data_IF_471052154663
#
_entry.id   IF_471052154663
#
_cell.length_a   1.000
_cell.length_b   1.000
_cell.length_c   1.000
_cell.angle_alpha   90.00
_cell.angle_beta   90.00
_cell.angle_gamma   90.00
#
_symmetry.space_group_name_H-M   'P 1'
#
loop_
_entity.id
_entity.type
_entity.pdbx_description
1 polymer ?
#
# COMPACT_ATOMS: atom_id res chain seq x y z
N UNK A 1 1.71 8.85 4.63
CA UNK A 1 2.60 9.76 6.10
C UNK A 1 2.21 9.51 7.40
N UNK A 2 0.86 9.57 7.61
CA UNK A 2 0.57 9.24 8.93
C UNK A 2 0.82 7.96 9.55
N UNK A 3 1.03 7.14 8.69
CA UNK A 3 1.30 5.65 9.44
C UNK A 3 2.40 5.24 9.98
N UNK A 4 3.49 6.57 8.86
CA UNK A 4 4.96 6.47 9.50
C UNK A 4 4.91 7.28 10.91
N UNK A 5 4.23 8.39 11.25
CA UNK A 5 3.81 9.21 12.31
C UNK A 5 3.45 8.07 13.34
N UNK A 6 2.79 7.82 12.91
CA UNK A 6 1.86 6.60 14.22
C UNK A 6 2.78 5.57 14.48
N UNK A 7 3.62 5.17 13.35
CA UNK A 7 5.16 3.88 14.03
C UNK A 7 6.23 4.92 15.10
N UNK A 8 6.50 6.04 14.26
CA UNK A 8 7.62 7.01 15.33
C UNK A 8 7.02 7.55 16.94
N UNK A 9 5.50 7.36 16.88
CA UNK A 9 4.82 7.83 18.33
C UNK A 9 5.04 6.24 19.07
N UNK A 10 4.97 5.32 18.42
CA UNK A 10 5.04 4.14 19.37
C UNK A 10 6.13 3.89 19.94
N UNK A 11 7.39 4.12 18.62
CA UNK A 11 8.74 4.24 18.76
C UNK A 11 9.58 5.12 20.03
N UNK A 12 8.70 6.40 19.69
CA UNK A 12 9.31 6.94 20.64
C UNK A 12 8.20 6.92 22.32
N UNK A 13 7.19 6.32 22.77
CA UNK A 13 7.02 5.65 23.61
C UNK A 13 7.39 4.69 24.22
N UNK A 14 7.92 3.62 23.31
CA UNK A 14 8.60 2.57 23.89
C UNK A 14 10.33 3.28 24.17
N UNK A 15 10.95 4.60 23.88
CA UNK A 15 12.06 5.12 23.65
C UNK A 15 12.01 5.56 25.38
N UNK A 16 10.82 6.43 25.53
CA UNK A 16 10.70 7.01 26.88
C UNK A 16 10.19 6.22 28.02
N UNK A 17 9.27 4.83 27.76
CA UNK A 17 9.17 4.46 29.01
C UNK A 17 10.08 3.81 29.51
N UNK A 18 9.35 4.21 31.22
CA UNK A 18 10.24 3.63 32.37
C UNK A 18 11.23 2.23 32.27
N UNK A 19 11.75 2.08 32.70
CA UNK A 19 12.71 0.87 32.88
C UNK A 19 13.22 0.68 34.09
N UNK A 20 12.72 -0.44 34.33
CA UNK A 20 12.63 -1.28 36.22
C UNK A 20 14.47 -2.05 35.91
N UNK A 21 15.29 -1.47 36.98
CA UNK A 21 16.53 -2.39 37.24
C UNK A 21 16.86 -3.67 36.89
N UNK A 22 17.76 -4.05 36.50
CA UNK A 22 17.95 -5.59 36.36
C UNK A 22 16.99 -6.22 35.59
N UNK A 23 16.35 -5.80 34.76
CA UNK A 23 15.48 -6.54 33.47
C UNK A 23 15.71 -5.25 32.30
N UNK A 24 15.10 -6.24 31.06
CA UNK A 24 14.67 -5.31 29.50
C UNK A 24 13.51 -4.73 29.53
N UNK A 25 12.63 -5.05 30.61
CA UNK A 25 11.62 -5.05 29.97
C UNK A 25 10.68 -3.19 30.72
N UNK A 26 9.64 -3.11 30.09
CA UNK A 26 9.32 -1.65 29.90
C UNK A 26 8.00 -1.29 30.75
N UNK A 27 7.95 -0.38 31.63
CA UNK A 27 6.61 -0.49 31.82
C UNK A 27 5.90 1.59 30.79
N UNK A 28 4.75 0.57 30.38
CA UNK A 28 4.21 1.86 29.49
C UNK A 28 2.11 1.81 30.24
N UNK A 29 1.62 2.67 29.38
CA UNK A 29 0.21 2.67 29.71
C UNK A 29 -0.26 1.81 28.54
N UNK A 30 -1.40 1.01 29.41
CA UNK A 30 -1.99 0.12 28.46
C UNK A 30 -3.02 0.13 27.20
N UNK A 31 -3.57 1.30 28.06
CA UNK A 31 -4.80 2.31 27.16
C UNK A 31 -4.18 2.73 25.96
N UNK A 32 -3.26 3.43 26.38
CA UNK A 32 -2.95 4.64 25.31
C UNK A 32 -1.62 3.48 24.16
N UNK A 33 -1.01 2.51 24.54
CA UNK A 33 -1.12 1.60 23.80
C UNK A 33 -2.06 0.92 22.45
N UNK A 34 -2.72 0.67 23.14
CA UNK A 34 -4.15 -0.47 22.81
C UNK A 34 -4.40 0.70 21.85
N UNK A 35 -5.01 1.82 21.91
CA UNK A 35 -5.24 2.67 21.51
C UNK A 35 -3.97 3.45 20.08
N UNK A 36 -3.09 3.59 20.18
CA UNK A 36 -2.26 3.88 19.01
C UNK A 36 -1.88 2.91 18.07
N UNK A 37 -1.95 1.23 18.76
CA UNK A 37 -1.83 -0.09 18.13
C UNK A 37 -3.47 0.09 16.97
N UNK A 38 -5.06 0.34 17.59
CA UNK A 38 -6.07 0.34 16.75
C UNK A 38 -6.09 1.19 15.72
N UNK A 39 -5.47 2.79 16.02
CA UNK A 39 -5.35 3.55 15.12
C UNK A 39 -4.38 3.25 13.32
N UNK A 40 -3.31 2.46 13.93
CA UNK A 40 -2.29 2.17 13.30
C UNK A 40 -3.23 0.75 12.14
N UNK A 41 -4.04 -0.09 13.15
CA UNK A 41 -4.63 -0.97 12.45
C UNK A 41 -5.56 -0.66 11.49
N UNK A 42 -6.50 0.65 11.57
CA UNK A 42 -7.27 1.36 10.79
C UNK A 42 -6.56 1.59 9.73
N UNK A 43 -5.46 2.10 9.62
CA UNK A 43 -5.30 2.97 8.60
C UNK A 43 -4.34 2.26 7.41
N UNK A 44 -3.85 1.07 8.03
CA UNK A 44 -2.96 0.01 7.43
C UNK A 44 -3.52 -0.55 6.09
N UNK A 45 -5.15 -1.55 6.39
CA UNK A 45 -5.88 -2.01 5.27
C UNK A 45 -6.25 -1.33 4.49
N UNK A 46 -6.28 0.54 4.66
CA UNK A 46 -6.78 1.81 3.64
C UNK A 46 -5.49 1.92 2.37
N UNK A 47 -4.06 1.58 3.23
CA UNK A 47 -2.77 2.01 2.30
C UNK A 47 -3.14 1.16 1.26
N UNK A 48 -2.88 -0.35 2.26
CA UNK A 48 -2.72 -1.95 1.09
C UNK A 48 -3.99 -1.81 0.03
N UNK A 49 -5.51 -1.08 0.47
CA UNK A 49 -6.12 -1.44 -0.89
C UNK A 49 -6.01 -0.54 -1.77
N UNK A 50 -5.87 0.67 -1.46
CA UNK A 50 -5.26 1.45 -2.71
C UNK A 50 -4.41 1.33 -3.20
N UNK A 51 -2.43 0.66 -2.40
CA UNK A 51 -1.71 -0.27 -3.07
C UNK A 51 -2.06 -1.71 -4.37
N UNK A 52 -3.23 -1.87 -3.65
CA UNK A 52 -3.39 -3.33 -5.14
C UNK A 52 -4.08 -2.33 -6.17
N UNK A 53 -5.20 -1.83 -5.73
CA UNK A 53 -6.07 -1.37 -6.87
C UNK A 53 -5.33 -0.44 -7.98
N UNK A 54 -4.05 0.53 -7.51
CA UNK A 54 -3.15 0.89 -8.00
C UNK A 54 -2.67 -0.28 -9.25
N UNK A 55 -1.83 -1.08 -8.26
CA UNK A 55 -1.48 -2.12 -9.33
C UNK A 55 -2.42 -3.08 -10.37
N UNK A 56 -4.03 -2.97 -9.37
CA UNK A 56 -5.00 -3.48 -10.80
C UNK A 56 -5.04 -3.18 -11.77
N UNK A 57 -5.68 -1.49 -10.97
CA UNK A 57 -5.66 -0.74 -12.54
C UNK A 57 -5.03 -0.47 -13.97
N UNK A 58 -3.24 -0.44 -13.14
CA UNK A 58 -2.53 -0.32 -14.53
C UNK A 58 -2.52 -1.79 -15.19
N UNK A 59 -2.86 -2.82 -14.66
CA UNK A 59 -2.62 -4.17 -15.07
C UNK A 59 -4.34 -3.82 -16.08
N UNK A 60 -5.13 -3.72 -15.77
CA UNK A 60 -6.13 -3.62 -16.50
C UNK A 60 -5.93 -2.90 -17.87
N UNK A 61 -5.02 -1.21 -17.81
CA UNK A 61 -4.58 -0.47 -18.68
C UNK A 61 -3.81 -1.42 -19.62
N UNK A 62 -2.83 -1.89 -19.02
CA UNK A 62 -1.70 -2.38 -20.14
C UNK A 62 -2.51 -3.07 -21.22
N UNK A 63 -3.05 -4.36 -20.33
CA UNK A 63 -4.36 -5.50 -21.23
C UNK A 63 -5.45 -4.83 -22.01
N UNK A 64 -5.84 -3.41 -22.00
CA UNK A 64 -6.28 -3.11 -22.98
C UNK A 64 -5.68 -2.06 -23.90
N UNK A 65 -4.45 -1.85 -23.90
CA UNK A 65 -3.52 -1.52 -24.36
C UNK A 65 -3.02 -2.23 -25.32
N UNK A 66 -2.46 -3.31 -24.89
CA UNK A 66 -2.15 -4.62 -25.97
C UNK A 66 -3.19 -4.72 -26.79
N UNK A 67 -4.59 -5.01 -26.47
CA UNK A 67 -5.55 -5.32 -27.13
C UNK A 67 -5.87 -4.47 -28.53
N UNK A 68 -5.67 -3.09 -28.17
CA UNK A 68 -5.68 -2.15 -29.06
C UNK A 68 -4.75 -2.06 -29.96
N UNK A 69 -3.77 -2.10 -29.58
CA UNK A 69 -2.51 -2.63 -30.26
C UNK A 69 -2.49 -3.77 -31.35
N UNK A 70 -3.40 -4.95 -31.32
CA UNK A 70 -3.18 -5.98 -31.62
C UNK A 70 -4.19 -5.80 -32.98
N UNK A 71 -5.57 -4.94 -32.52
CA UNK A 71 -6.91 -4.32 -33.40
C UNK A 71 -6.23 -3.64 -34.65
N UNK A 72 -5.29 -2.43 -34.05
CA UNK A 72 -4.63 -1.28 -34.86
C UNK A 72 -3.70 -2.47 -36.01
N UNK A 73 -3.01 -3.40 -35.51
CA UNK A 73 -2.06 -3.94 -36.55
C UNK A 73 -3.52 -5.03 -37.51
N UNK A 74 -3.79 -6.07 -37.21
CA UNK A 74 -4.78 -6.45 -37.31
C UNK A 74 -5.65 -5.68 -38.86
N UNK A 75 -6.33 -4.45 -38.32
CA UNK A 75 -7.04 -3.39 -38.83
C UNK A 75 -5.93 -2.84 -40.06
N UNK A 76 -4.84 -3.15 -40.21
CA UNK A 76 -3.77 -2.13 -41.41
C UNK A 76 -3.06 -3.37 -41.96
N UNK A 77 -3.42 -4.41 -41.49
CA UNK A 77 -3.06 -5.88 -42.24
C UNK A 77 -4.24 -6.13 -43.20
N UNK A 78 -5.40 -5.89 -42.65
CA UNK A 78 -6.63 -6.16 -43.77
C UNK A 78 -7.03 -5.29 -44.88
N UNK A 79 -6.20 -4.04 -44.51
CA UNK A 79 -6.08 -2.94 -45.35
C UNK A 79 -5.12 -3.18 -46.68
N UNK A 80 -3.94 -3.37 -46.04
CA UNK A 80 -3.31 -3.97 -47.40
C UNK A 80 -3.43 -5.13 -48.29
N UNK A 81 -3.82 -5.73 -47.75
CA UNK A 81 -4.70 -7.16 -48.21
C UNK A 81 -5.49 -6.61 -49.43
N UNK A 82 -6.63 -5.59 -49.33
CA UNK A 82 -7.65 -4.51 -50.15
C UNK A 82 -6.60 -4.00 -51.22
N UNK A 83 -6.11 -3.73 -50.92
CA UNK A 83 -4.96 -3.50 -51.99
C UNK A 83 -4.17 -3.54 -52.48
N UNK A 84 -3.82 -4.78 -53.34
CA UNK A 84 -3.44 -5.75 -53.76
C UNK A 84 -4.13 -6.34 -54.66
#
# INVERSE_FOLDING_TARGET
METFEQIDRIEKMISEARRPPFTSNIIVNEEEMYDLIAELRQILPEEYKQARWIVKERQEMLEEAKKDAERLVQEAIERAEKLV
#
